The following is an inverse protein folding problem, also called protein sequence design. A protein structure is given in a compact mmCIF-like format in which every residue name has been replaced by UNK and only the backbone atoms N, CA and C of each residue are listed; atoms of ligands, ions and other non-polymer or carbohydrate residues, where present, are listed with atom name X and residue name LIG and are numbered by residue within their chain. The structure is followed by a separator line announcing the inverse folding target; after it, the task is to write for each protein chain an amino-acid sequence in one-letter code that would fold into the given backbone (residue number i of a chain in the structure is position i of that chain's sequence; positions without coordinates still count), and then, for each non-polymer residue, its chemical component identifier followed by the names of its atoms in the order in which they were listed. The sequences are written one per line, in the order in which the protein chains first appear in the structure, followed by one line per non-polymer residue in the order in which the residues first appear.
data_IF_971490665804
#
_entry.id   IF_971490665804
#
_cell.length_a   1.000
_cell.length_b   1.000
_cell.length_c   1.000
_cell.angle_alpha   90.00
_cell.angle_beta   90.00
_cell.angle_gamma   90.00
#
_symmetry.space_group_name_H-M   'P 1'
#
loop_
_entity.id
_entity.type
_entity.pdbx_description
1 polymer ?
#
# COMPACT_ATOMS: atom_id res chain seq x y z
N UNK A 1 -38.93 -73.31 -20.28
CA UNK A 1 -38.29 -72.42 -19.47
C UNK A 1 -36.85 -71.61 -19.37
N UNK A 2 -36.05 -71.65 -20.20
CA UNK A 2 -34.46 -71.40 -19.91
C UNK A 2 -33.84 -71.00 -20.20
N UNK A 3 -34.11 -69.46 -21.17
CA UNK A 3 -33.45 -68.49 -21.38
C UNK A 3 -33.96 -67.34 -20.35
N UNK A 4 -34.81 -66.99 -19.68
CA UNK A 4 -34.62 -66.36 -18.80
C UNK A 4 -33.51 -65.86 -17.75
N UNK A 5 -33.37 -66.93 -17.78
CA UNK A 5 -31.90 -66.74 -16.51
C UNK A 5 -30.63 -66.42 -17.12
N UNK A 6 -30.42 -66.58 -18.59
CA UNK A 6 -29.49 -66.09 -18.85
C UNK A 6 -29.61 -65.02 -19.34
N UNK A 7 -30.85 -63.93 -19.49
CA UNK A 7 -30.81 -62.81 -19.15
C UNK A 7 -30.70 -62.22 -18.02
N UNK A 8 -31.23 -62.43 -16.84
CA UNK A 8 -30.64 -62.09 -15.45
C UNK A 8 -29.35 -61.56 -15.18
N UNK A 9 -28.73 -62.99 -15.81
CA UNK A 9 -27.10 -62.90 -15.98
C UNK A 9 -26.22 -61.33 -16.72
N UNK A 10 -26.81 -61.66 -17.74
CA UNK A 10 -26.86 -60.37 -18.69
C UNK A 10 -27.13 -58.95 -17.52
N UNK A 11 -28.11 -58.77 -17.09
CA UNK A 11 -28.48 -57.46 -16.72
C UNK A 11 -27.60 -57.36 -15.65
N UNK A 12 -27.41 -58.08 -14.28
CA UNK A 12 -26.41 -58.01 -13.57
C UNK A 12 -25.06 -57.63 -13.72
N UNK A 13 -24.85 -58.01 -15.27
CA UNK A 13 -22.90 -57.54 -15.37
C UNK A 13 -23.35 -56.34 -16.07
N UNK A 14 -24.55 -55.80 -16.90
CA UNK A 14 -24.96 -54.67 -17.43
C UNK A 14 -24.73 -53.95 -16.37
N UNK A 15 -25.24 -54.06 -15.13
CA UNK A 15 -25.58 -52.92 -14.17
C UNK A 15 -24.66 -52.64 -13.40
N UNK A 16 -23.52 -53.79 -13.33
CA UNK A 16 -22.31 -53.93 -12.78
C UNK A 16 -21.41 -52.84 -13.44
N UNK A 17 -21.29 -52.77 -14.48
CA UNK A 17 -20.68 -51.79 -15.89
C UNK A 17 -21.08 -50.72 -15.71
N UNK A 18 -22.38 -49.91 -15.77
CA UNK A 18 -22.69 -49.02 -15.40
C UNK A 18 -22.82 -48.55 -14.35
N UNK A 19 -22.34 -48.61 -12.93
CA UNK A 19 -22.13 -48.54 -11.75
C UNK A 19 -20.84 -47.91 -11.43
N UNK A 20 -19.55 -48.99 -12.19
CA UNK A 20 -18.47 -47.83 -12.45
C UNK A 20 -18.19 -46.63 -13.37
N UNK A 21 -19.29 -46.70 -14.17
CA UNK A 21 -19.62 -44.80 -14.99
C UNK A 21 -19.93 -44.06 -14.32
N UNK A 22 -20.47 -44.40 -13.00
CA UNK A 22 -21.65 -43.08 -12.17
C UNK A 22 -20.65 -43.17 -10.89
N UNK A 23 -19.25 -43.47 -10.50
CA UNK A 23 -18.56 -43.32 -9.65
C UNK A 23 -17.91 -41.38 -10.02
N UNK A 24 -17.89 -40.65 -9.38
CA UNK A 24 -17.30 -39.27 -9.31
C UNK A 24 -15.71 -39.62 -9.59
N UNK A 25 -15.29 -39.54 -10.81
CA UNK A 25 -14.15 -38.99 -11.17
C UNK A 25 -13.49 -38.16 -10.22
N UNK A 26 -12.63 -38.26 -8.94
CA UNK A 26 -12.82 -37.23 -8.33
C UNK A 26 -10.43 -36.90 -8.91
N UNK A 27 -10.55 -36.23 -10.27
CA UNK A 27 -9.30 -35.76 -10.51
C UNK A 27 -8.83 -34.97 -10.09
N UNK A 28 -8.22 -35.44 -8.79
CA UNK A 28 -7.57 -34.67 -7.88
C UNK A 28 -6.21 -35.24 -7.45
N UNK A 29 -5.45 -35.78 -8.24
CA UNK A 29 -4.12 -36.20 -8.09
C UNK A 29 -3.34 -36.42 -9.12
N UNK A 30 -3.08 -35.63 -9.83
CA UNK A 30 -1.72 -35.48 -10.73
C UNK A 30 -1.57 -33.92 -11.46
N UNK A 31 -1.55 -33.36 -11.20
CA UNK A 31 -0.90 -32.03 -11.23
C UNK A 31 -0.20 -31.40 -10.05
N UNK A 32 0.60 -31.72 -9.30
CA UNK A 32 1.31 -31.75 -8.53
C UNK A 32 1.23 -30.46 -7.72
N UNK A 33 0.76 -29.92 -6.68
CA UNK A 33 0.50 -28.96 -5.85
C UNK A 33 1.97 -28.14 -5.95
N UNK A 34 2.00 -26.83 -6.98
CA UNK A 34 3.61 -26.38 -7.36
C UNK A 34 3.09 -25.76 -5.88
N UNK A 35 3.48 -25.59 -4.79
CA UNK A 35 3.90 -24.38 -3.58
C UNK A 35 4.81 -24.60 -3.85
N UNK A 36 5.93 -23.36 -4.68
CA UNK A 36 7.11 -22.62 -4.15
C UNK A 36 6.79 -21.85 -2.79
N UNK A 37 7.70 -22.30 -1.87
CA UNK A 37 7.98 -21.94 -0.81
C UNK A 37 9.29 -20.41 -1.06
N UNK A 38 8.49 -19.42 -1.32
CA UNK A 38 9.33 -18.09 -1.36
C UNK A 38 9.62 -17.71 -0.19
N UNK A 39 10.95 -17.57 -0.10
CA UNK A 39 11.68 -16.84 1.27
C UNK A 39 11.45 -15.48 1.01
N UNK A 40 9.88 -14.95 1.96
CA UNK A 40 9.89 -13.18 1.67
C UNK A 40 10.87 -11.98 2.19
N UNK A 41 12.00 -12.92 2.67
CA UNK A 41 13.19 -12.01 3.35
C UNK A 41 13.53 -11.45 2.47
N UNK A 42 14.48 -12.87 1.78
CA UNK A 42 14.67 -12.68 0.23
C UNK A 42 14.43 -11.78 -0.53
N UNK A 43 13.06 -12.11 -0.90
CA UNK A 43 12.30 -11.21 -1.67
C UNK A 43 12.44 -9.88 -1.16
N UNK A 44 12.10 -9.23 0.15
CA UNK A 44 11.95 -8.02 0.13
C UNK A 44 13.68 -7.51 -0.03
N UNK A 45 14.20 -8.06 0.58
CA UNK A 45 15.73 -7.86 0.66
C UNK A 45 16.48 -7.64 -0.36
N UNK A 46 16.35 -8.19 -1.63
CA UNK A 46 17.07 -8.35 -2.66
C UNK A 46 15.75 -7.74 -4.26
N UNK A 47 14.99 -7.51 -3.75
CA UNK A 47 13.58 -6.73 -4.59
C UNK A 47 13.93 -5.22 -4.94
N UNK A 48 14.70 -5.06 -6.18
CA UNK A 48 14.54 -3.78 -6.56
C UNK A 48 13.64 -2.91 -6.65
N UNK A 49 12.48 -3.35 -6.40
CA UNK A 49 11.06 -2.34 -5.97
C UNK A 49 11.04 -1.79 -4.51
N UNK A 50 11.26 -2.86 -3.90
CA UNK A 50 11.51 -2.73 -2.24
C UNK A 50 12.85 -1.37 -2.01
N UNK A 51 14.02 -1.36 -2.48
CA UNK A 51 15.22 -0.56 -2.69
C UNK A 51 14.75 0.48 -2.60
N UNK A 52 14.21 0.51 -4.59
CA UNK A 52 13.54 1.66 -5.04
C UNK A 52 12.43 2.41 -4.17
N UNK A 53 11.90 1.84 -3.53
CA UNK A 53 11.09 2.29 -2.49
C UNK A 53 11.25 3.13 -1.40
N UNK A 54 12.34 1.95 -0.66
CA UNK A 54 13.01 2.48 0.65
C UNK A 54 13.75 4.31 0.11
N UNK A 55 14.32 4.02 -0.76
CA UNK A 55 15.11 5.26 -1.68
C UNK A 55 14.61 6.67 -1.77
N UNK A 56 13.32 5.87 -3.00
CA UNK A 56 11.91 7.12 -2.59
C UNK A 56 11.55 7.57 -1.45
N UNK A 57 10.93 6.82 -0.36
CA UNK A 57 11.01 7.43 1.02
C UNK A 57 11.94 8.15 1.42
N UNK A 58 13.01 7.73 1.69
CA UNK A 58 14.47 8.58 1.55
C UNK A 58 14.21 9.77 1.27
N UNK A 59 13.87 9.69 0.12
CA UNK A 59 14.46 11.15 -0.61
C UNK A 59 13.10 12.29 -0.62
N UNK A 60 11.91 11.16 -0.44
CA UNK A 60 10.91 12.04 0.23
C UNK A 60 10.91 12.73 1.64
N UNK A 61 11.41 12.12 2.36
CA UNK A 61 11.74 12.32 3.79
C UNK A 61 12.61 13.96 4.09
N UNK A 62 13.95 13.66 3.60
CA UNK A 62 14.57 14.25 3.77
C UNK A 62 14.21 15.66 2.61
N UNK A 63 12.96 15.67 1.81
CA UNK A 63 12.75 16.58 1.12
C UNK A 63 12.00 17.48 2.07
N UNK A 64 10.89 16.59 2.43
CA UNK A 64 9.67 16.80 3.15
C UNK A 64 10.39 17.63 4.47
N UNK A 65 11.48 17.16 5.12
CA UNK A 65 12.04 17.85 6.39
C UNK A 65 12.69 19.43 6.15
N UNK A 66 12.99 19.22 4.93
CA UNK A 66 14.14 20.87 4.26
C UNK A 66 12.65 21.56 3.96
N UNK A 67 11.76 21.40 3.12
CA UNK A 67 10.76 22.31 2.76
C UNK A 67 9.83 22.98 4.68
N UNK A 68 9.66 22.03 5.21
CA UNK A 68 9.31 21.91 6.76
C UNK A 68 9.86 22.95 7.17
N UNK A 69 11.75 22.79 7.32
CA UNK A 69 12.70 23.50 7.94
C UNK A 69 12.85 25.10 7.26
N UNK A 70 13.24 25.53 5.83
CA UNK A 70 12.36 26.90 5.14
C UNK A 70 11.23 27.31 5.84
N UNK A 71 10.27 26.20 5.74
CA UNK A 71 9.09 27.14 5.78
C UNK A 71 8.72 27.60 7.23
N UNK A 72 9.60 27.14 8.42
CA UNK A 72 9.73 27.83 9.66
C UNK A 72 10.48 28.75 9.68
N UNK A 73 11.64 28.75 9.39
CA UNK A 73 12.63 30.31 9.00
C UNK A 73 11.63 31.47 8.13
N UNK A 74 10.62 30.70 7.27
CA UNK A 74 9.82 32.19 6.71
C UNK A 74 9.23 32.46 7.57
N UNK A 75 8.43 31.78 8.16
CA UNK A 75 7.69 32.61 9.35
C UNK A 75 7.82 33.14 10.51
N UNK A 76 9.38 32.44 10.75
CA UNK A 76 9.70 33.39 12.02
C UNK A 76 10.75 34.62 11.13
N UNK A 77 10.86 34.52 10.28
CA UNK A 77 11.44 35.91 9.13
C UNK A 77 10.43 37.10 9.19
N UNK A 78 9.13 36.78 8.93
CA UNK A 78 8.05 37.30 8.64
C UNK A 78 7.44 38.22 9.56
N UNK A 79 7.45 36.94 10.97
CA UNK A 79 7.01 37.48 12.24
C UNK A 79 8.27 38.59 12.65
N UNK A 80 9.68 38.62 12.80
CA UNK A 80 10.53 39.45 12.86
C UNK A 80 10.60 40.79 12.28
N UNK A 81 10.18 40.49 10.58
CA UNK A 81 9.85 41.84 9.97
C UNK A 81 8.36 42.43 10.66
N UNK A 82 7.56 41.63 10.70
CA UNK A 82 6.63 42.31 11.63
C UNK A 82 6.37 42.93 12.50
N UNK A 83 7.19 42.39 13.40
CA UNK A 83 7.36 43.02 14.78
C UNK A 83 8.40 44.46 14.50
N UNK A 84 9.59 44.13 13.87
CA UNK A 84 10.32 45.36 13.28
C UNK A 84 9.72 46.63 12.73
N UNK A 85 8.54 46.58 11.73
CA UNK A 85 7.66 47.51 11.25
C UNK A 85 6.89 47.66 12.15
N UNK A 86 6.21 47.15 13.33
CA UNK A 86 5.28 47.67 14.44
C UNK A 86 5.97 48.48 15.08
N UNK A 87 7.17 48.29 15.57
CA UNK A 87 7.96 49.15 16.50
C UNK A 87 8.43 50.35 15.62
N UNK A 88 9.01 50.43 14.29
CA UNK A 88 9.59 51.28 13.63
C UNK A 88 7.98 52.24 13.17
N UNK A 89 6.87 51.85 13.09
CA UNK A 89 5.37 52.81 12.82
C UNK A 89 5.20 53.69 14.15
N UNK A 90 5.27 52.86 15.25
CA UNK A 90 4.80 53.00 16.57
C UNK A 90 5.82 54.23 17.14
N UNK A 91 6.79 54.17 17.28
CA UNK A 91 8.05 55.27 16.81
C UNK A 91 7.89 56.65 16.37
N UNK A 92 7.43 56.10 15.00
CA UNK A 92 7.21 57.31 14.24
C UNK A 92 6.13 58.17 14.32
N UNK A 93 4.73 57.58 14.66
CA UNK A 93 4.00 58.21 15.20
C UNK A 93 3.57 58.86 16.76
N UNK A 94 4.70 58.66 17.60
CA UNK A 94 4.95 59.08 18.86
C UNK A 94 5.92 59.93 18.55
N UNK A 95 6.76 60.29 17.36
CA UNK A 95 7.70 61.02 17.32
C UNK A 95 6.94 62.20 16.78
N UNK A 96 6.17 61.76 15.71
CA UNK A 96 5.13 63.03 15.18
C UNK A 96 4.47 64.11 16.10
N UNK A 97 3.64 63.11 16.80
CA UNK A 97 3.04 63.29 18.10
C UNK A 97 3.73 64.53 18.98
N UNK A 98 4.91 64.49 19.86
CA UNK A 98 5.56 64.96 20.22
C UNK A 98 6.08 66.51 19.78
N UNK A 99 6.09 66.19 18.05
CA UNK A 99 6.50 67.63 17.25
C UNK A 99 5.45 68.54 17.83
N UNK A 100 4.08 68.09 17.12
CA UNK A 100 2.86 68.91 16.94
C UNK A 100 2.85 69.08 18.54
N UNK A 101 3.13 69.15 19.67
CA UNK A 101 3.33 69.30 20.58
C UNK A 101 4.07 70.38 21.06
N UNK A 102 5.29 70.71 20.55
CA UNK A 102 5.88 71.40 20.52
C UNK A 102 6.04 72.56 20.43
N UNK A 103 5.47 72.69 18.57
CA UNK A 103 4.83 73.96 18.14
C UNK A 103 3.51 74.40 18.17
#
# INVERSE_FOLDING_TARGET
MKLNQSSKWIQIGLIAMTSVLVMPQAMAQEGGTRVGAVNVEKVFNESDMAKASQTRLQNEFTKRQNEIRQSAERIKSAAEKLDQSVKTKFVKVLKELSLLLKN
#
